data_IF_925831484463
#
_entry.id   IF_925831484463
#
_cell.length_a   1.000
_cell.length_b   1.000
_cell.length_c   1.000
_cell.angle_alpha   90.00
_cell.angle_beta   90.00
_cell.angle_gamma   90.00
#
_symmetry.space_group_name_H-M   'P 1'
#
loop_
_entity.id
_entity.type
_entity.pdbx_description
1 polymer ?
#
# COMPACT_ATOMS: atom_id res chain seq x y z
N UNK A 1 -2.13 2.93 32.83
CA UNK A 1 -1.44 4.13 32.29
C UNK A 1 -0.64 3.13 31.00
N UNK A 2 -0.14 1.99 30.59
CA UNK A 2 0.44 1.31 29.66
C UNK A 2 -0.49 1.65 28.19
N UNK A 3 -2.25 1.27 28.84
CA UNK A 3 -2.26 1.07 27.32
C UNK A 3 -3.07 2.08 26.70
N UNK A 4 -2.99 3.76 27.75
CA UNK A 4 -3.62 4.73 27.38
C UNK A 4 -2.27 5.23 26.39
N UNK A 5 -0.89 4.68 26.81
CA UNK A 5 0.40 5.52 26.14
C UNK A 5 0.27 4.75 24.77
N UNK A 6 0.02 3.22 24.98
CA UNK A 6 -0.23 2.85 23.51
C UNK A 6 -0.74 3.41 22.44
N UNK A 7 -2.19 3.43 22.65
CA UNK A 7 -3.35 4.32 22.37
C UNK A 7 -3.02 5.83 21.37
N UNK A 8 -1.71 6.68 22.32
CA UNK A 8 -1.56 7.91 21.86
C UNK A 8 -0.92 7.60 20.63
N UNK A 9 0.41 6.35 21.26
CA UNK A 9 0.97 6.10 20.12
C UNK A 9 0.72 5.75 18.75
N UNK A 10 -0.02 4.83 18.47
CA UNK A 10 -1.01 4.27 17.87
C UNK A 10 -1.53 5.31 16.41
N UNK A 11 -1.73 5.96 17.25
CA UNK A 11 -2.70 7.16 16.82
C UNK A 11 -2.28 8.48 16.02
N UNK A 12 -1.15 8.95 17.05
CA UNK A 12 0.33 9.61 15.95
C UNK A 12 1.07 8.25 14.93
N UNK A 13 1.13 7.61 15.04
CA UNK A 13 1.63 6.83 13.91
C UNK A 13 1.13 7.01 13.10
N UNK A 14 -0.52 6.50 12.90
CA UNK A 14 -1.97 6.33 12.09
C UNK A 14 -1.62 8.12 11.53
N UNK A 15 -1.87 8.72 11.99
CA UNK A 15 -1.72 10.65 11.49
C UNK A 15 -0.60 10.93 10.70
N UNK A 16 0.85 10.40 11.09
CA UNK A 16 1.68 10.66 10.57
C UNK A 16 1.82 10.03 8.58
N UNK A 17 1.54 8.56 9.22
CA UNK A 17 1.75 7.86 7.77
C UNK A 17 0.40 8.66 6.78
N UNK A 18 -0.97 8.77 7.70
CA UNK A 18 -2.18 9.16 6.90
C UNK A 18 -1.73 10.83 6.08
N UNK A 19 -0.21 11.41 6.26
CA UNK A 19 0.14 12.68 6.22
C UNK A 19 0.89 12.44 4.94
N UNK A 20 1.76 11.17 4.99
CA UNK A 20 2.62 11.17 4.51
C UNK A 20 2.17 10.48 3.20
N UNK A 21 1.23 9.26 3.22
CA UNK A 21 0.22 8.99 1.98
C UNK A 21 -0.46 9.80 1.47
N UNK A 22 -1.02 11.18 1.84
CA UNK A 22 -1.33 12.09 1.29
C UNK A 22 -0.33 13.02 -0.13
N UNK A 23 1.09 13.15 0.22
CA UNK A 23 2.17 13.18 -0.63
C UNK A 23 2.04 12.04 -1.57
N UNK A 24 2.38 11.09 -1.24
CA UNK A 24 2.63 10.00 -2.32
C UNK A 24 1.17 10.08 -3.17
N UNK A 25 -0.24 10.24 -2.87
CA UNK A 25 -1.19 9.99 -3.64
C UNK A 25 -1.46 11.13 -4.40
N UNK A 26 -0.77 12.49 -4.26
CA UNK A 26 -0.38 13.64 -4.97
C UNK A 26 0.45 13.46 -6.11
N UNK A 27 1.33 13.01 -5.34
CA UNK A 27 2.87 13.07 -6.76
C UNK A 27 2.47 11.60 -7.96
N UNK A 28 2.45 10.28 -6.71
CA UNK A 28 2.35 9.32 -7.73
C UNK A 28 0.99 8.81 -8.51
N UNK A 29 -0.01 9.22 -8.08
CA UNK A 29 -1.64 8.74 -8.00
C UNK A 29 -2.25 10.00 -8.68
N UNK A 30 -1.62 11.45 -8.86
CA UNK A 30 -2.20 12.65 -9.62
C UNK A 30 -1.03 13.22 -10.06
N UNK A 31 -0.27 13.75 -9.83
CA UNK A 31 0.69 14.83 -10.59
C UNK A 31 1.26 14.07 -11.56
N UNK A 32 1.57 13.23 -11.29
CA UNK A 32 2.70 12.36 -12.80
C UNK A 32 1.99 11.73 -13.62
N UNK A 33 0.61 11.37 -13.23
CA UNK A 33 -0.24 11.07 -14.53
C UNK A 33 -0.37 11.81 -15.00
N UNK A 34 -0.75 13.28 -15.09
CA UNK A 34 -1.57 14.10 -15.13
C UNK A 34 -0.32 14.87 -16.52
N UNK A 35 1.05 14.93 -15.91
CA UNK A 35 2.25 15.34 -16.60
C UNK A 35 2.02 15.39 -17.75
N UNK A 36 1.57 14.42 -18.87
CA UNK A 36 1.54 13.86 -20.00
C UNK A 36 0.32 14.90 -20.77
N UNK A 37 -0.86 15.39 -19.76
CA UNK A 37 -1.48 16.11 -20.55
C UNK A 37 -1.65 17.17 -20.66
N UNK A 38 -0.84 17.74 -19.98
CA UNK A 38 -0.25 19.51 -19.81
C UNK A 38 0.96 19.73 -20.57
N UNK A 39 1.57 18.43 -21.04
CA UNK A 39 2.62 18.32 -22.00
C UNK A 39 4.00 18.56 -21.48
N UNK A 40 4.42 18.33 -20.46
CA UNK A 40 5.49 18.17 -19.72
C UNK A 40 6.71 17.26 -19.66
N UNK A 41 5.84 16.09 -19.95
CA UNK A 41 6.73 14.71 -20.15
C UNK A 41 5.44 13.74 -20.70
N UNK A 42 6.13 12.64 -21.90
CA UNK A 42 5.49 11.77 -22.59
C UNK A 42 4.62 11.58 -21.56
N UNK A 43 3.89 10.16 -22.12
CA UNK A 43 3.13 9.02 -20.95
C UNK A 43 4.30 7.65 -20.42
N UNK A 44 4.96 7.54 -21.36
CA UNK A 44 5.98 6.47 -21.58
C UNK A 44 6.78 6.81 -20.20
N UNK A 45 7.33 7.99 -20.39
CA UNK A 45 8.50 8.75 -19.62
C UNK A 45 7.60 9.13 -17.90
N UNK A 46 6.19 9.26 -18.01
CA UNK A 46 5.70 9.44 -16.15
C UNK A 46 5.94 7.53 -15.65
N UNK A 47 5.34 6.88 -16.87
CA UNK A 47 4.73 5.70 -16.64
C UNK A 47 6.84 5.40 -15.47
N UNK A 48 7.53 4.81 -16.54
CA UNK A 48 9.50 4.97 -16.15
C UNK A 48 9.06 5.59 -14.77
N UNK A 49 8.62 7.33 -14.83
CA UNK A 49 9.19 7.49 -13.24
C UNK A 49 8.05 6.88 -11.76
N UNK A 50 6.81 6.55 -12.43
CA UNK A 50 5.96 5.82 -11.39
C UNK A 50 6.54 4.39 -10.52
N UNK A 51 6.92 4.13 -11.99
CA UNK A 51 7.82 2.31 -11.47
C UNK A 51 8.81 2.57 -10.96
N UNK A 52 9.28 3.27 -10.83
CA UNK A 52 10.99 3.33 -10.48
C UNK A 52 10.43 4.32 -9.00
N UNK A 53 9.81 4.54 -8.69
CA UNK A 53 9.19 4.91 -7.31
C UNK A 53 9.03 3.63 -6.45
N UNK A 54 8.44 2.49 -6.83
CA UNK A 54 7.78 1.39 -6.59
C UNK A 54 8.76 0.43 -6.53
N UNK A 55 9.91 0.41 -7.18
CA UNK A 55 11.18 0.00 -7.11
C UNK A 55 11.97 0.44 -5.90
N UNK A 56 12.10 1.47 -5.69
CA UNK A 56 13.02 1.87 -4.89
C UNK A 56 12.35 2.22 -3.25
N UNK A 57 10.75 2.16 -3.52
CA UNK A 57 9.68 1.28 -2.41
C UNK A 57 10.45 0.12 -1.43
N UNK A 58 9.94 -0.99 -2.88
CA UNK A 58 10.10 -2.48 -2.58
C UNK A 58 11.77 -2.47 -2.27
N UNK A 59 12.84 -1.95 -2.47
CA UNK A 59 14.10 -2.50 -2.18
C UNK A 59 14.83 -1.54 -0.70
N UNK A 60 14.08 -0.48 -0.67
CA UNK A 60 14.26 0.12 0.48
C UNK A 60 13.83 -1.14 1.74
N UNK A 61 12.34 -1.18 1.23
CA UNK A 61 11.89 -2.25 2.58
C UNK A 61 12.24 -3.31 2.69
N UNK A 62 13.42 -3.94 1.92
CA UNK A 62 14.15 -4.82 2.07
C UNK A 62 15.01 -4.76 3.62
N UNK A 63 15.97 -3.55 3.25
CA UNK A 63 16.73 -2.94 4.26
C UNK A 63 16.54 -1.85 5.48
N UNK A 64 15.22 -1.71 5.63
CA UNK A 64 14.62 -0.70 6.33
C UNK A 64 14.75 -1.24 7.68
N UNK A 65 14.28 -2.68 7.94
CA UNK A 65 14.22 -3.20 9.58
C UNK A 65 15.94 -3.13 9.74
N UNK A 66 16.79 -3.68 9.35
CA UNK A 66 18.15 -3.58 9.83
C UNK A 66 19.00 -1.75 9.86
N UNK A 67 18.20 -1.33 9.10
CA UNK A 67 18.65 0.12 9.51
C UNK A 67 18.23 0.59 10.74
N UNK A 68 16.76 0.39 10.93
CA UNK A 68 15.56 1.04 12.24
C UNK A 68 16.91 0.40 13.59
N UNK A 69 17.37 -0.89 13.39
CA UNK A 69 18.12 -1.56 14.15
C UNK A 69 19.63 -0.94 14.63
N UNK A 70 19.87 -0.15 13.38
CA UNK A 70 21.51 0.04 13.90
C UNK A 70 21.52 1.83 14.08
N UNK A 71 20.38 2.22 13.48
CA UNK A 71 20.15 3.71 13.53
C UNK A 71 19.23 4.27 14.69
N UNK A 72 18.08 3.34 15.04
CA UNK A 72 17.28 3.67 15.45
C UNK A 72 15.61 4.09 14.92
N UNK A 73 15.07 3.70 14.97
CA UNK A 73 13.57 4.30 14.55
C UNK A 73 13.46 5.89 13.93
N UNK A 74 13.49 6.74 14.91
CA UNK A 74 13.47 7.86 15.05
C UNK A 74 14.82 8.65 14.13
N UNK A 75 15.63 8.04 13.88
CA UNK A 75 17.12 8.42 13.04
C UNK A 75 16.25 8.38 11.78
N UNK A 76 15.74 7.02 11.44
CA UNK A 76 15.62 6.78 10.02
C UNK A 76 14.22 7.47 9.72
N UNK A 77 13.35 7.67 10.42
CA UNK A 77 12.43 8.60 10.12
C UNK A 77 12.99 9.89 9.51
N UNK A 78 13.74 10.98 10.34
CA UNK A 78 13.91 11.71 10.31
C UNK A 78 15.04 11.86 8.88
N UNK A 79 15.84 11.30 8.74
CA UNK A 79 16.66 11.02 7.21
C UNK A 79 15.69 10.66 6.08
N UNK A 80 14.69 9.93 6.60
CA UNK A 80 13.59 9.67 5.49
C UNK A 80 13.13 11.08 5.04
N UNK A 81 12.76 11.79 5.92
CA UNK A 81 11.89 13.22 5.78
C UNK A 81 12.71 14.15 5.03
N UNK A 82 14.08 14.10 5.71
CA UNK A 82 15.26 15.26 4.82
C UNK A 82 15.10 14.45 3.34
N UNK A 83 15.12 13.23 2.95
CA UNK A 83 15.33 12.50 1.47
C UNK A 83 14.22 13.17 0.88
N UNK A 84 12.95 13.21 1.29
CA UNK A 84 11.83 13.64 0.78
C UNK A 84 11.00 14.88 0.91
N UNK A 85 11.65 15.77 1.51
CA UNK A 85 11.38 17.42 1.81
C UNK A 85 12.28 17.84 0.74
N UNK A 86 13.88 17.19 0.24
CA UNK A 86 14.99 17.77 -0.34
C UNK A 86 14.07 17.21 -1.94
N UNK A 87 13.77 15.94 -2.30
CA UNK A 87 13.46 15.63 -3.06
C UNK A 87 11.82 16.74 -3.60
N UNK A 88 10.99 16.78 -3.16
CA UNK A 88 9.84 18.16 -3.35
C UNK A 88 10.34 19.22 -3.30
N UNK A 89 11.33 19.39 -3.15
CA UNK A 89 11.97 21.00 -3.26
C UNK A 89 12.64 20.80 -5.00
N UNK A 90 13.48 20.02 -4.86
CA UNK A 90 13.94 19.56 -6.36
C UNK A 90 12.83 19.81 -7.66
N UNK A 91 11.62 18.84 -7.54
CA UNK A 91 10.39 18.89 -8.15
C UNK A 91 10.14 20.62 -8.51
N UNK A 92 10.08 21.58 -7.36
CA UNK A 92 9.96 23.20 -7.88
C UNK A 92 10.51 23.68 -8.94
N UNK A 93 11.46 23.65 -8.83
CA UNK A 93 13.03 24.62 -9.86
C UNK A 93 12.64 23.84 -10.77
N UNK A 94 12.64 22.49 -10.92
CA UNK A 94 12.66 21.89 -12.32
C UNK A 94 11.65 20.47 -12.30
N UNK A 95 11.31 20.42 -13.54
CA UNK A 95 10.02 19.74 -13.60
C UNK A 95 10.80 18.70 -14.97
N UNK A 96 11.87 18.74 -15.26
CA UNK A 96 12.45 17.70 -16.59
C UNK A 96 12.58 15.91 -15.92
N UNK A 97 12.55 15.20 -16.79
CA UNK A 97 12.26 13.87 -16.70
C UNK A 97 13.22 13.27 -15.56
N UNK A 98 14.72 13.52 -15.53
CA UNK A 98 15.72 13.07 -14.97
C UNK A 98 15.43 14.09 -13.16
N UNK A 99 15.10 15.18 -13.16
CA UNK A 99 14.51 15.45 -11.89
C UNK A 99 13.30 14.61 -11.06
N UNK A 100 12.28 14.08 -11.91
CA UNK A 100 11.26 13.94 -11.62
C UNK A 100 11.60 12.44 -11.23
N UNK A 101 12.31 11.56 -12.50
CA UNK A 101 12.81 10.03 -11.77
C UNK A 101 13.46 10.48 -10.57
N UNK A 102 14.26 11.29 -10.23
CA UNK A 102 15.04 11.23 -8.95
C UNK A 102 14.22 11.68 -7.68
N UNK A 103 13.68 12.41 -8.31
CA UNK A 103 12.23 12.85 -6.61
C UNK A 103 11.67 11.20 -6.81
N UNK A 104 11.06 11.20 -7.58
CA UNK A 104 10.26 9.87 -7.44
C UNK A 104 11.10 8.31 -6.66
N UNK A 105 12.44 8.22 -7.14
CA UNK A 105 13.05 7.34 -6.40
C UNK A 105 13.50 7.71 -5.07
N UNK A 106 13.77 8.65 -4.93
CA UNK A 106 13.79 9.11 -3.17
C UNK A 106 12.36 9.69 -2.01
N UNK A 107 11.31 9.86 -3.06
CA UNK A 107 10.07 9.56 -2.26
C UNK A 107 9.69 8.42 -1.73
N UNK A 108 9.88 7.02 -3.18
CA UNK A 108 10.06 5.89 -2.58
C UNK A 108 10.43 5.52 -1.50
N UNK A 109 11.88 5.97 -1.26
CA UNK A 109 13.10 5.43 -0.07
C UNK A 109 12.10 6.04 1.33
N UNK A 110 11.90 7.43 1.10
CA UNK A 110 11.36 8.31 2.26
C UNK A 110 9.92 7.84 2.81
N UNK A 111 9.28 7.50 2.27
CA UNK A 111 7.90 7.06 2.84
C UNK A 111 7.79 5.43 3.25
N UNK A 112 8.99 4.84 3.28
CA UNK A 112 8.89 3.40 3.65
C UNK A 112 8.80 3.25 5.73
N UNK A 113 9.49 4.23 6.14
CA UNK A 113 9.98 3.66 7.32
C UNK A 113 8.82 4.10 8.07
N UNK A 114 7.84 4.98 8.19
CA UNK A 114 6.82 5.11 8.75
C UNK A 114 5.83 3.98 8.71
N UNK A 115 5.61 3.27 7.55
CA UNK A 115 4.93 2.06 6.92
C UNK A 115 5.29 1.20 8.28
N UNK A 116 6.80 0.37 7.53
CA UNK A 116 6.62 -0.24 8.15
C UNK A 116 6.67 -0.23 10.30
N UNK A 117 6.89 1.03 10.59
CA UNK A 117 6.74 1.69 12.17
C UNK A 117 5.54 1.08 12.14
N UNK A 118 4.68 1.91 11.73
CA UNK A 118 3.19 1.23 11.92
C UNK A 118 2.56 0.17 11.92
N UNK A 119 3.04 -0.36 11.37
CA UNK A 119 2.95 -1.88 10.67
C UNK A 119 3.18 -2.84 12.25
N UNK A 120 4.35 -2.39 12.60
CA UNK A 120 5.14 -3.05 14.02
C UNK A 120 4.64 -2.69 15.31
N UNK A 121 3.76 -1.49 15.17
CA UNK A 121 3.23 -1.03 16.56
C UNK A 121 2.30 -1.29 16.69
N UNK A 122 1.23 -2.78 15.91
CA UNK A 122 0.12 -3.52 16.14
C UNK A 122 0.41 -3.84 16.87
N UNK A 123 -0.56 -4.19 17.87
CA UNK A 123 -0.43 -5.29 19.52
C UNK A 123 -1.54 -6.25 18.73
N UNK A 124 -1.25 -7.80 19.13
CA UNK A 124 -2.01 -8.58 19.05
C UNK A 124 -3.14 -8.68 19.67
N UNK A 125 -3.21 -8.29 20.61
CA UNK A 125 -4.97 -8.49 21.57
C UNK A 125 -5.81 -7.52 20.48
N UNK A 126 -5.22 -6.55 19.87
CA UNK A 126 -6.47 -5.89 18.68
C UNK A 126 -6.11 -5.58 17.49
N UNK A 127 -4.88 -7.15 16.97
CA UNK A 127 -4.46 -7.41 15.50
C UNK A 127 -5.13 -6.44 14.12
N UNK A 128 -6.63 -6.93 14.51
CA UNK A 128 -7.83 -7.37 13.28
C UNK A 128 -7.92 -5.64 12.88
N UNK A 129 -8.25 -4.45 13.97
CA UNK A 129 -8.52 -3.53 14.14
C UNK A 129 -7.67 -2.73 13.88
N UNK A 130 -6.69 -2.77 14.30
CA UNK A 130 -5.56 -1.80 14.65
C UNK A 130 -4.68 -1.74 12.65
N UNK A 131 -4.50 -3.21 12.31
CA UNK A 131 -4.23 -3.53 11.16
C UNK A 131 -5.45 -2.41 9.97
N UNK A 132 -6.66 -2.38 10.32
CA UNK A 132 -7.47 -1.99 9.40
C UNK A 132 -7.79 -0.63 9.44
N UNK A 133 -7.27 -0.16 10.83
CA UNK A 133 -6.88 1.56 10.80
C UNK A 133 -5.78 2.31 10.41
N UNK A 134 -4.82 0.77 10.08
CA UNK A 134 -3.57 1.63 9.86
C UNK A 134 -3.37 1.59 8.00
N UNK A 135 -4.19 0.38 7.74
CA UNK A 135 -4.86 0.49 6.63
C UNK A 135 -5.92 1.31 5.45
N UNK A 136 -6.39 1.91 6.50
CA UNK A 136 -7.61 3.29 6.23
C UNK A 136 -6.64 4.00 6.56
N UNK A 137 -5.79 4.47 6.82
CA UNK A 137 -5.09 5.36 7.11
C UNK A 137 -4.13 5.91 5.83
N UNK A 138 -3.52 4.77 5.67
CA UNK A 138 -2.60 4.58 4.32
C UNK A 138 -3.78 4.82 2.84
N UNK A 139 -4.87 4.49 2.87
CA UNK A 139 -5.62 4.66 1.65
C UNK A 139 -6.73 5.83 1.40
N UNK A 140 -6.73 6.63 2.52
CA UNK A 140 -7.48 7.80 3.15
C UNK A 140 -6.60 8.75 2.79
N UNK A 141 -4.93 8.51 2.84
CA UNK A 141 -4.06 9.59 2.67
C UNK A 141 -3.86 9.28 1.43
N UNK A 142 -3.63 8.54 0.36
CA UNK A 142 -3.75 8.29 -1.58
C UNK A 142 -4.62 8.78 -1.88
N UNK A 143 -6.30 8.47 -1.08
CA UNK A 143 -7.06 9.03 -2.36
C UNK A 143 -7.35 10.76 -1.45
N UNK A 144 -7.69 10.84 -0.44
CA UNK A 144 -7.12 12.69 0.00
C UNK A 144 -6.33 13.10 -1.09
N UNK A 145 -4.88 13.08 -1.14
CA UNK A 145 -3.73 13.42 -2.04
C UNK A 145 -4.09 13.48 -3.45
N UNK A 146 -4.64 12.24 -4.03
CA UNK A 146 -4.72 12.41 -5.78
C UNK A 146 -6.29 13.50 -5.63
N UNK A 147 -7.03 13.95 -4.63
CA UNK A 147 -8.17 14.72 -5.18
C UNK A 147 -7.54 15.95 -4.57
N UNK A 148 -7.49 16.19 -3.90
CA UNK A 148 -6.82 17.14 -3.31
C UNK A 148 -5.72 17.92 -4.69
N UNK A 149 -4.69 16.86 -5.23
CA UNK A 149 -3.46 17.76 -6.08
C UNK A 149 -4.46 17.48 -7.27
N UNK A 150 -5.79 16.69 -8.08
CA UNK A 150 -5.95 16.94 -9.39
C UNK A 150 -7.22 18.40 -8.80
N UNK A 151 -7.79 18.82 -7.63
CA UNK A 151 -8.06 20.34 -7.47
C UNK A 151 -7.02 21.27 -7.79
N UNK A 152 -5.52 21.22 -7.48
CA UNK A 152 -5.35 21.84 -7.90
C UNK A 152 -4.40 22.35 -9.15
N UNK A 153 -4.20 20.74 -9.88
CA UNK A 153 -3.84 20.76 -11.07
C UNK A 153 -4.68 21.70 -11.75
N UNK A 154 -6.18 21.43 -11.79
CA UNK A 154 -7.05 22.30 -12.67
C UNK A 154 -6.81 23.72 -12.06
N UNK A 155 -6.55 24.60 -11.20
CA UNK A 155 -6.29 25.60 -10.92
C UNK A 155 -5.03 26.24 -11.12
N UNK A 156 -3.56 25.74 -10.77
CA UNK A 156 -2.73 26.26 -10.86
C UNK A 156 -1.77 25.23 -11.99
N UNK A 157 -2.12 24.41 -12.65
CA UNK A 157 -1.16 23.15 -13.39
C UNK A 157 -0.13 22.85 -13.02
N UNK A 158 1.00 22.82 -13.80
CA UNK A 158 2.30 22.67 -12.98
C UNK A 158 2.57 23.23 -11.52
N UNK A 159 1.78 24.64 -11.53
CA UNK A 159 2.36 25.00 -10.03
C UNK A 159 1.58 24.51 -8.73
N UNK A 160 0.86 23.07 -9.24
CA UNK A 160 0.25 22.32 -7.60
C UNK A 160 1.24 21.77 -7.55
N UNK A 161 2.92 21.61 -7.70
CA UNK A 161 3.93 20.83 -7.12
C UNK A 161 4.07 21.66 -5.69
N UNK A 162 3.96 23.60 -5.70
CA UNK A 162 4.43 23.98 -4.30
C UNK A 162 3.11 23.42 -3.94
N UNK A 163 2.13 23.27 -3.55
CA UNK A 163 1.16 22.81 -2.31
C UNK A 163 1.53 21.23 -2.10
N UNK A 164 2.27 20.94 -2.86
CA UNK A 164 2.34 19.12 -2.64
C UNK A 164 4.15 19.16 -1.65
N UNK A 165 5.04 20.13 -1.82
CA UNK A 165 6.39 20.59 -1.03
C UNK A 165 6.20 20.59 0.17
N UNK A 166 5.00 21.75 0.39
CA UNK A 166 4.05 22.54 1.33
C UNK A 166 3.76 21.28 2.34
N UNK A 167 2.62 20.24 1.59
CA UNK A 167 1.87 19.39 2.54
C UNK A 167 3.07 18.16 3.04
N UNK A 168 4.41 17.98 2.46
CA UNK A 168 5.77 17.26 3.03
C UNK A 168 6.36 18.05 4.05
N UNK A 169 6.76 19.51 3.84
CA UNK A 169 6.90 20.10 5.20
C UNK A 169 6.58 20.30 6.08
N UNK A 170 4.92 20.19 5.56
CA UNK A 170 4.13 20.45 7.13
C UNK A 170 4.17 19.18 7.98
N UNK A 171 4.00 17.74 6.92
CA UNK A 171 4.01 16.31 7.92
C UNK A 171 5.60 16.08 8.53
N UNK A 172 6.61 16.96 7.88
CA UNK A 172 7.77 16.93 8.81
C UNK A 172 7.86 17.51 10.19
N UNK A 173 6.86 19.10 9.68
CA UNK A 173 7.46 19.79 11.10
C UNK A 173 6.43 18.99 12.33
N UNK A 174 5.28 18.22 11.42
CA UNK A 174 4.27 17.45 12.58
C UNK A 174 5.04 16.23 13.29
N UNK A 175 6.06 14.96 12.52
CA UNK A 175 7.17 14.41 12.95
C UNK A 175 8.21 15.13 13.98
N UNK A 176 8.28 16.13 13.89
CA UNK A 176 9.28 16.96 14.65
C UNK A 176 8.99 17.10 16.02
N UNK A 177 7.94 17.71 15.90
CA UNK A 177 6.75 18.43 16.74
C UNK A 177 6.33 17.51 18.20
N UNK A 178 6.11 16.03 17.37
CA UNK A 178 5.46 14.98 17.84
C UNK A 178 6.18 14.40 18.43
N UNK A 179 6.95 14.57 19.64
CA UNK A 179 7.69 13.54 20.49
C UNK A 179 7.09 11.71 21.10
N UNK A 180 7.70 11.41 19.58
CA UNK A 180 7.28 9.96 20.17
C UNK A 180 8.21 8.95 20.74
N UNK A 181 7.85 8.06 21.56
CA UNK A 181 8.93 7.28 21.88
C UNK A 181 9.04 5.73 20.23
N UNK A 182 9.76 6.64 19.08
CA UNK A 182 10.05 5.58 18.51
C UNK A 182 10.62 4.40 18.89
N UNK A 183 10.71 4.27 19.98
CA UNK A 183 11.76 3.23 20.89
C UNK A 183 11.24 2.23 20.09
N UNK A 184 11.68 1.20 19.08
CA UNK A 184 11.33 -0.18 18.56
C UNK A 184 11.77 -0.68 20.45
N UNK A 185 10.73 -1.61 21.25
CA UNK A 185 11.07 -2.23 22.30
C UNK A 185 12.44 -3.27 21.49
N UNK A 186 13.84 -3.12 21.52
CA UNK A 186 14.80 -3.33 21.84
C UNK A 186 14.36 -3.62 23.79
N UNK A 187 13.97 -5.01 23.81
CA UNK A 187 13.91 -6.35 24.98
C UNK A 187 15.36 -5.60 25.65
N UNK A 188 15.07 -4.70 26.70
CA UNK A 188 15.55 -4.21 27.86
C UNK A 188 15.75 -5.24 28.72
N UNK A 189 16.82 -6.63 28.64
CA UNK A 189 16.74 -7.78 29.39
C UNK A 189 17.24 -9.05 28.82
N UNK A 190 17.46 -8.91 27.42
CA UNK A 190 18.59 -9.39 26.82
C UNK A 190 19.89 -9.15 26.51
N UNK A 191 20.81 -9.70 27.76
CA UNK A 191 21.96 -8.85 27.54
C UNK A 191 22.13 -9.88 26.04
N UNK A 192 22.86 -8.18 25.28
CA UNK A 192 24.09 -8.49 24.30
C UNK A 192 24.79 -9.23 23.85
N UNK A 193 23.86 -10.57 24.03
CA UNK A 193 24.94 -12.06 23.29
C UNK A 193 25.28 -11.39 21.90
N UNK A 194 26.59 -10.98 21.96
CA UNK A 194 27.21 -10.66 20.49
C UNK A 194 26.72 -11.34 19.28
N UNK A 195 25.71 -11.87 19.21
CA UNK A 195 25.27 -12.35 17.49
C UNK A 195 25.69 -11.79 17.23
N UNK A 196 27.03 -12.58 15.74
CA UNK A 196 27.34 -12.31 14.95
C UNK A 196 26.93 -11.52 14.01
N UNK A 197 27.22 -10.36 13.78
CA UNK A 197 26.14 -9.36 12.87
C UNK A 197 25.76 -10.75 11.17
N UNK A 198 24.63 -10.95 11.19
CA UNK A 198 24.44 -11.60 10.33
C UNK A 198 24.71 -10.73 9.07
N UNK A 199 24.91 -11.21 8.43
CA UNK A 199 24.74 -9.81 6.65
C UNK A 199 23.48 -10.03 6.28
N UNK A 200 22.63 -8.50 6.22
CA UNK A 200 21.49 -8.43 6.21
C UNK A 200 20.72 -9.36 5.24
N UNK A 201 21.53 -9.56 4.10
CA UNK A 201 20.67 -10.35 2.61
C UNK A 201 20.65 -12.15 3.45
N UNK A 202 21.39 -12.52 4.25
CA UNK A 202 21.26 -13.59 4.59
C UNK A 202 20.34 -13.90 5.90
N UNK A 203 19.90 -12.98 6.77
CA UNK A 203 18.61 -12.83 7.29
C UNK A 203 17.42 -12.22 6.74
N UNK A 204 17.55 -11.79 5.53
CA UNK A 204 16.61 -11.69 4.59
C UNK A 204 16.06 -12.65 3.94
N UNK A 205 17.20 -13.74 3.36
CA UNK A 205 16.75 -15.31 2.84
C UNK A 205 16.12 -15.66 3.97
N UNK A 206 16.66 -15.92 5.28
CA UNK A 206 16.06 -16.76 6.34
C UNK A 206 14.68 -16.01 6.60
N UNK A 207 14.17 -15.09 6.34
CA UNK A 207 12.98 -14.60 6.87
C UNK A 207 11.97 -15.16 5.20
N UNK A 208 12.88 -14.57 4.09
CA UNK A 208 11.71 -15.08 3.36
C UNK A 208 11.46 -16.78 3.14
N UNK A 209 12.19 -17.51 3.44
CA UNK A 209 12.06 -18.91 3.40
C UNK A 209 11.46 -19.52 4.44
N UNK A 210 11.49 -18.49 5.85
CA UNK A 210 10.66 -19.09 6.66
C UNK A 210 8.58 -18.54 6.44
N UNK A 211 8.83 -17.92 5.37
CA UNK A 211 7.59 -16.89 5.14
C UNK A 211 7.23 -17.59 3.30
N UNK A 212 7.83 -18.41 3.11
CA UNK A 212 7.95 -18.94 1.91
C UNK A 212 6.61 -19.92 1.14
N UNK A 213 5.83 -19.91 1.96
CA UNK A 213 4.64 -20.22 1.57
C UNK A 213 3.30 -19.64 1.75
N UNK A 214 3.49 -17.86 2.15
CA UNK A 214 2.79 -16.84 1.75
C UNK A 214 3.31 -16.33 0.80
N UNK A 215 4.63 -16.01 0.09
CA UNK A 215 5.25 -15.33 -0.76
C UNK A 215 4.87 -14.94 -1.98
N UNK A 216 4.07 -16.29 -2.95
CA UNK A 216 3.76 -16.20 -4.03
C UNK A 216 2.50 -15.72 -3.95
N UNK A 217 1.38 -15.57 -2.60
CA UNK A 217 0.16 -14.98 -2.44
C UNK A 217 0.47 -13.23 -2.40
N UNK A 218 1.45 -13.03 -2.05
CA UNK A 218 1.66 -11.77 -1.61
C UNK A 218 2.01 -11.23 -2.45
N UNK A 219 2.70 -11.94 -3.68
CA UNK A 219 3.31 -10.87 -4.87
C UNK A 219 1.86 -11.20 -5.99
N UNK A 220 1.42 -12.08 -6.04
CA UNK A 220 0.02 -12.27 -6.76
C UNK A 220 -1.00 -11.23 -6.66
N UNK A 221 -1.17 -11.10 -5.27
CA UNK A 221 -1.91 -10.14 -4.84
C UNK A 221 -1.39 -8.50 -5.03
N UNK A 222 0.18 -8.07 -4.92
CA UNK A 222 0.34 -6.73 -5.43
C UNK A 222 0.15 -6.56 -6.58
N UNK A 223 0.76 -7.41 -7.87
CA UNK A 223 0.69 -7.71 -8.96
C UNK A 223 -1.59 -7.48 -9.70
N UNK A 224 -1.80 -8.31 -9.15
CA UNK A 224 -3.30 -8.23 -9.75
C UNK A 224 -3.88 -6.56 -9.10
N UNK A 225 -3.70 -6.12 -8.51
CA UNK A 225 -3.60 -4.85 -7.74
C UNK A 225 -3.15 -3.70 -8.80
N UNK A 226 -1.91 -4.01 -8.50
CA UNK A 226 -1.34 -3.33 -9.55
C UNK A 226 -1.52 -2.88 -11.34
N UNK A 227 -2.15 -3.97 -11.69
CA UNK A 227 -2.64 -3.90 -13.35
C UNK A 227 -3.65 -3.11 -13.28
N UNK A 228 -4.51 -3.15 -12.04
CA UNK A 228 -5.70 -2.12 -12.26
C UNK A 228 -5.36 -1.10 -12.49
N UNK A 229 -3.96 -0.39 -11.80
CA UNK A 229 -3.92 1.07 -11.16
C UNK A 229 -3.74 1.96 -12.91
N UNK A 230 -3.09 1.49 -13.95
CA UNK A 230 -3.17 2.46 -15.17
C UNK A 230 -4.74 2.27 -15.61
N UNK A 231 -5.52 0.77 -15.75
CA UNK A 231 -6.21 0.50 -16.60
C UNK A 231 -7.53 1.36 -16.28
N UNK A 232 -7.66 1.10 -14.79
CA UNK A 232 -9.52 1.35 -14.64
C UNK A 232 -9.86 2.91 -14.93
N UNK A 233 -8.85 4.36 -14.77
CA UNK A 233 -8.93 5.48 -15.18
C UNK A 233 -9.90 5.29 -16.48
N UNK A 234 -9.05 5.21 -17.72
CA UNK A 234 -9.04 4.30 -18.68
C UNK A 234 -10.47 3.75 -19.38
N UNK A 235 -10.66 2.76 -18.76
CA UNK A 235 -12.12 2.04 -18.56
C UNK A 235 -13.31 3.31 -18.17
N UNK A 236 -13.21 3.86 -16.90
CA UNK A 236 -13.92 4.39 -16.68
C UNK A 236 -14.49 5.26 -17.37
N UNK A 237 -13.51 6.12 -17.89
CA UNK A 237 -13.72 7.23 -18.33
C UNK A 237 -13.94 7.22 -19.38
N UNK A 238 -13.09 6.46 -20.51
CA UNK A 238 -13.52 6.30 -22.15
C UNK A 238 -14.32 5.22 -22.56
N UNK A 239 -14.40 3.67 -21.81
CA UNK A 239 -15.73 3.27 -22.63
C UNK A 239 -16.89 3.32 -21.88
N UNK A 240 -16.84 3.87 -20.18
CA UNK A 240 -18.02 4.31 -19.48
C UNK A 240 -18.84 5.55 -20.44
N UNK A 241 -17.60 6.48 -20.89
CA UNK A 241 -17.87 7.78 -21.06
C UNK A 241 -18.36 8.95 -19.76
N UNK A 242 -17.83 8.60 -18.75
CA UNK A 242 -18.21 9.31 -17.52
C UNK A 242 -17.12 10.48 -17.59
N UNK A 243 -17.55 11.61 -17.04
CA UNK A 243 -16.88 12.80 -17.39
C UNK A 243 -16.39 12.34 -15.83
N UNK A 244 -15.08 13.49 -15.63
CA UNK A 244 -13.98 14.06 -15.09
C UNK A 244 -14.72 13.54 -13.31
N UNK A 245 -15.79 14.66 -13.41
CA UNK A 245 -16.07 15.03 -11.55
C UNK A 245 -16.98 13.38 -11.29
N UNK A 246 -17.26 12.46 -12.38
CA UNK A 246 -18.79 11.31 -12.55
C UNK A 246 -17.09 10.43 -11.87
N UNK A 247 -16.50 10.31 -12.37
CA UNK A 247 -15.08 9.36 -11.87
C UNK A 247 -14.42 9.88 -10.76
N UNK A 248 -14.65 11.11 -10.46
CA UNK A 248 -13.49 11.32 -8.98
C UNK A 248 -14.91 11.48 -7.93
N UNK A 249 -16.03 10.76 -8.58
CA UNK A 249 -17.24 10.91 -6.94
C UNK A 249 -17.58 9.58 -7.09
N UNK A 250 -17.13 8.21 -8.06
CA UNK A 250 -16.62 7.07 -8.26
C UNK A 250 -15.49 6.64 -7.48
N UNK A 251 -14.54 7.27 -7.53
CA UNK A 251 -13.39 6.93 -6.60
C UNK A 251 -13.48 7.15 -5.04
N UNK A 252 -14.66 8.36 -4.99
CA UNK A 252 -14.22 8.82 -3.35
C UNK A 252 -15.49 7.57 -3.11
N UNK A 253 -16.54 7.40 -3.51
CA UNK A 253 -17.06 6.33 -3.27
C UNK A 253 -16.78 4.84 -2.64
N UNK A 254 -15.90 4.17 -3.87
CA UNK A 254 -15.04 2.85 -3.49
C UNK A 254 -14.52 3.11 -2.54
N UNK A 255 -13.17 3.91 -1.87
CA UNK A 255 -12.59 4.53 -1.09
C UNK A 255 -13.23 4.81 0.17
N UNK A 256 -14.60 4.90 -0.07
CA UNK A 256 -15.42 5.33 1.33
C UNK A 256 -15.59 4.08 1.49
N UNK A 257 -15.94 3.08 0.79
CA UNK A 257 -16.76 1.75 1.28
C UNK A 257 -15.52 0.75 1.82
N UNK A 258 -14.37 0.65 0.59
CA UNK A 258 -13.35 0.09 1.01
C UNK A 258 -12.82 0.29 2.70
N UNK A 259 -12.69 2.00 2.77
CA UNK A 259 -12.54 2.59 4.18
C UNK A 259 -13.49 1.87 5.53
N UNK A 260 -14.90 1.99 5.35
CA UNK A 260 -15.85 1.31 5.65
C UNK A 260 -15.51 0.01 6.15
N UNK A 261 -15.48 -1.00 5.08
CA UNK A 261 -15.20 -2.35 5.70
C UNK A 261 -13.83 -2.36 5.76
N UNK A 262 -12.39 -1.65 6.54
CA UNK A 262 -11.33 -1.67 6.76
C UNK A 262 -11.82 -1.10 8.68
N UNK A 263 -12.26 -0.53 8.47
CA UNK A 263 -12.51 0.40 9.84
C UNK A 263 -13.57 -0.11 10.81
N UNK A 264 -15.23 -0.88 10.44
CA UNK A 264 -15.89 -1.01 10.85
C UNK A 264 -16.00 -2.75 10.56
N UNK A 265 -15.89 -3.15 10.06
CA UNK A 265 -16.25 -4.57 9.76
C UNK A 265 -15.26 -4.96 10.74
N UNK A 266 -13.63 -4.60 10.10
CA UNK A 266 -12.33 -5.40 10.91
C UNK A 266 -12.73 -5.53 12.20
N UNK A 267 -13.34 -4.76 12.85
CA UNK A 267 -13.55 -5.25 14.33
C UNK A 267 -13.36 -6.28 14.88
N UNK A 268 -14.80 -7.18 13.68
CA UNK A 268 -15.35 -8.50 13.55
C UNK A 268 -14.45 -9.50 13.86
N UNK A 269 -12.93 -9.08 13.10
CA UNK A 269 -11.50 -10.45 13.29
C UNK A 269 -11.11 -10.41 14.60
N UNK A 270 -11.61 -9.30 15.40
CA UNK A 270 -10.85 -9.30 16.91
C UNK A 270 -11.76 -10.32 17.98
N UNK A 271 -12.88 -10.45 17.75
CA UNK A 271 -13.68 -10.94 18.28
C UNK A 271 -14.07 -12.75 17.70
N UNK A 272 -13.93 -12.98 16.67
CA UNK A 272 -14.08 -14.40 15.77
C UNK A 272 -12.87 -15.23 15.71
N UNK A 273 -12.94 -16.03 15.20
CA UNK A 273 -11.75 -17.57 15.52
C UNK A 273 -10.73 -17.12 14.31
N UNK A 274 -10.08 -17.94 14.37
CA UNK A 274 -9.24 -17.92 13.45
C UNK A 274 -9.87 -18.01 11.72
N UNK A 275 -10.44 -19.19 12.55
CA UNK A 275 -11.31 -20.07 11.22
C UNK A 275 -12.12 -18.78 10.76
N UNK A 276 -12.93 -18.30 11.50
CA UNK A 276 -13.48 -17.18 10.90
C UNK A 276 -12.44 -15.80 9.94
N UNK A 277 -11.09 -15.83 10.48
CA UNK A 277 -10.27 -14.49 9.48
C UNK A 277 -9.95 -15.89 8.53
N UNK A 278 -9.79 -17.02 8.21
CA UNK A 278 -9.26 -17.41 7.01
C UNK A 278 -11.03 -17.60 6.05
N UNK A 279 -11.69 -18.36 6.66
CA UNK A 279 -12.89 -18.09 5.50
C UNK A 279 -12.91 -16.50 5.09
N UNK A 280 -12.92 -15.09 5.81
CA UNK A 280 -12.94 -13.76 5.28
C UNK A 280 -11.70 -13.30 4.39
N UNK A 281 -10.79 -14.13 4.31
CA UNK A 281 -9.49 -13.96 3.49
C UNK A 281 -10.16 -14.90 2.08
N UNK A 282 -10.49 -16.33 2.38
CA UNK A 282 -10.62 -17.14 1.04
C UNK A 282 -11.88 -17.00 -0.21
N UNK A 283 -13.22 -16.24 0.92
CA UNK A 283 -14.21 -15.47 0.45
C UNK A 283 -13.88 -14.29 0.04
N UNK A 284 -13.17 -13.39 0.38
CA UNK A 284 -12.64 -11.76 0.09
C UNK A 284 -12.41 -11.81 -1.28
N UNK A 285 -11.26 -12.83 -1.65
CA UNK A 285 -10.65 -13.27 -2.89
C UNK A 285 -11.79 -13.76 -4.14
N UNK A 286 -12.19 -14.85 -3.06
CA UNK A 286 -13.14 -15.16 -4.39
C UNK A 286 -14.02 -14.09 -4.73
N UNK A 287 -15.06 -13.33 -3.87
CA UNK A 287 -15.94 -12.14 -4.21
C UNK A 287 -15.22 -10.93 -4.98
N UNK A 288 -14.13 -10.74 -4.61
CA UNK A 288 -13.28 -10.08 -5.66
C UNK A 288 -12.73 -10.63 -6.75
N UNK A 289 -12.24 -11.52 -7.04
CA UNK A 289 -12.19 -12.36 -8.18
C UNK A 289 -13.66 -12.25 -9.59
N UNK A 290 -14.31 -12.74 -8.49
CA UNK A 290 -16.08 -12.64 -9.54
C UNK A 290 -16.79 -11.59 -9.62
N UNK A 291 -16.19 -10.59 -8.90
CA UNK A 291 -16.61 -8.92 -9.06
C UNK A 291 -15.85 -8.57 -9.82
N UNK A 292 -14.20 -8.24 -9.94
CA UNK A 292 -13.89 -7.83 -10.79
C UNK A 292 -13.93 -8.70 -12.74
N UNK A 293 -14.36 -10.03 -12.34
CA UNK A 293 -14.63 -10.31 -13.91
C UNK A 293 -15.78 -9.83 -14.32
N UNK A 294 -16.96 -9.83 -13.73
CA UNK A 294 -18.34 -9.54 -13.52
C UNK A 294 -18.50 -8.11 -13.96
N UNK A 295 -17.14 -7.16 -13.31
CA UNK A 295 -17.24 -5.58 -13.59
C UNK A 295 -16.39 -5.44 -15.07
N UNK A 296 -16.46 -6.65 -15.18
CA UNK A 296 -15.05 -6.12 -16.69
C UNK A 296 -16.10 -6.26 -17.48
N UNK A 297 -17.45 -6.80 -17.85
CA UNK A 297 -18.75 -6.94 -18.57
C UNK A 297 -19.69 -5.85 -18.68
N UNK A 298 -19.94 -5.48 -17.56
CA UNK A 298 -21.34 -3.98 -17.40
C UNK A 298 -20.57 -3.10 -18.29
N UNK A 299 -21.83 -2.77 -18.71
CA UNK A 299 -22.25 -1.41 -19.87
C UNK A 299 -22.82 -0.03 -18.83
N UNK A 300 -23.42 -0.99 -18.03
CA UNK A 300 -24.95 0.10 -17.52
C UNK A 300 -24.18 0.68 -15.66
N UNK A 301 -23.98 1.96 -15.95
CA UNK A 301 -23.16 2.74 -14.93
C UNK A 301 -23.71 2.39 -13.87
N UNK A 302 -25.12 2.71 -13.33
CA UNK A 302 -25.56 2.41 -11.92
C UNK A 302 -25.35 0.78 -11.21
N UNK A 303 -25.09 -0.13 -12.31
CA UNK A 303 -24.96 -1.83 -11.73
C UNK A 303 -22.80 -1.37 -12.06
N UNK A 304 -22.27 -1.08 -12.66
CA UNK A 304 -21.03 -0.77 -12.45
C UNK A 304 -20.50 0.23 -10.81
N UNK A 305 -21.41 1.18 -10.77
CA UNK A 305 -20.97 1.52 -9.02
C UNK A 305 -21.18 0.71 -7.88
N UNK A 306 -22.54 0.28 -8.31
CA UNK A 306 -23.24 -1.19 -7.41
C UNK A 306 -21.99 -2.26 -7.19
N UNK A 307 -21.76 -2.62 -8.41
CA UNK A 307 -20.56 -3.80 -8.09
C UNK A 307 -19.35 -3.38 -8.08
N UNK A 308 -18.87 -2.52 -8.06
CA UNK A 308 -18.04 -1.75 -7.53
C UNK A 308 -17.71 -1.51 -6.17
N UNK A 309 -18.69 -0.77 -5.74
CA UNK A 309 -19.37 -0.49 -3.68
C UNK A 309 -19.01 -2.45 -3.08
N UNK A 310 -19.63 -3.08 -3.78
CA UNK A 310 -19.71 -4.68 -2.92
C UNK A 310 -17.79 -5.37 -3.32
N UNK A 311 -17.03 -4.74 -4.45
CA UNK A 311 -16.11 -5.41 -4.73
C UNK A 311 -14.74 -4.83 -3.63
N UNK A 312 -15.23 -2.86 -4.10
CA UNK A 312 -14.66 -2.60 -2.31
C UNK A 312 -14.89 -2.48 -1.01
N UNK A 313 -16.22 -2.99 -0.66
CA UNK A 313 -16.89 -3.89 0.70
C UNK A 313 -15.87 -5.10 1.20
N UNK A 314 -15.68 -6.08 0.01
CA UNK A 314 -15.17 -7.12 0.04
C UNK A 314 -13.91 -7.01 0.62
N UNK A 315 -13.20 -6.20 -0.51
CA UNK A 315 -11.54 -5.95 -0.30
C UNK A 315 -11.18 -5.14 1.07
N UNK A 316 -11.83 -4.12 1.42
CA UNK A 316 -12.16 -3.47 2.72
C UNK A 316 -11.67 -4.39 4.16
N UNK A 317 -13.12 -5.38 3.52
CA UNK A 317 -12.46 -6.69 4.81
C UNK A 317 -11.24 -7.62 4.82
N UNK A 318 -11.30 -8.15 3.75
CA UNK A 318 -10.25 -9.25 3.07
C UNK A 318 -8.55 -8.76 3.73
N UNK A 319 -8.78 -7.41 2.99
CA UNK A 319 -7.35 -6.97 3.26
C UNK A 319 -6.75 -7.01 4.57
N UNK A 320 -7.64 -6.28 5.88
CA UNK A 320 -7.22 -6.67 7.19
C UNK A 320 -7.21 -7.71 8.00
N UNK A 321 -8.15 -8.49 7.19
CA UNK A 321 -8.01 -10.04 7.58
C UNK A 321 -6.72 -10.84 7.29
N UNK A 322 -6.28 -10.74 5.65
CA UNK A 322 -5.12 -11.31 5.44
C UNK A 322 -3.51 -10.43 5.85
N UNK A 323 -3.75 -9.06 6.12
CA UNK A 323 -2.81 -9.21 7.36
C UNK A 323 -2.75 -9.29 8.44
N UNK A 324 -3.50 -9.34 9.64
CA UNK A 324 -4.29 -10.29 10.75
C UNK A 324 -3.53 -11.96 10.51
N UNK A 325 -3.48 -12.36 9.41
CA UNK A 325 -2.62 -13.82 9.30
C UNK A 325 -1.50 -13.35 9.03
N UNK A 326 -1.19 -12.66 8.53
CA UNK A 326 0.21 -12.46 7.88
C UNK A 326 1.24 -12.18 9.31
N UNK A 327 0.58 -11.30 9.85
CA UNK A 327 0.89 -10.77 11.26
C UNK A 327 1.26 -12.29 12.28
N UNK A 328 0.40 -12.72 11.97
CA UNK A 328 0.22 -14.05 13.07
C UNK A 328 1.24 -15.10 13.23
N UNK A 329 1.55 -14.88 11.39
CA UNK A 329 3.35 -15.88 11.20
C UNK A 329 4.66 -15.16 11.62
N UNK A 330 4.33 -14.29 11.88
CA UNK A 330 5.58 -13.24 12.01
C UNK A 330 6.36 -12.91 13.57
N UNK A 331 7.26 -13.97 14.51
CA UNK A 331 8.11 -13.71 15.34
C UNK A 331 7.92 -12.55 15.92
N UNK A 332 7.80 -11.92 17.09
CA UNK A 332 8.20 -10.49 18.03
C UNK A 332 9.07 -10.33 17.64
N UNK A 333 9.90 -10.87 17.60
CA UNK A 333 11.55 -10.62 17.81
C UNK A 333 12.48 -9.83 16.60
N UNK A 334 11.80 -10.09 15.27
CA UNK A 334 11.51 -9.67 13.79
C UNK A 334 10.72 -8.65 13.24
N UNK A 335 9.79 -8.16 13.74
CA UNK A 335 8.74 -7.95 13.15
C UNK A 335 8.95 -6.62 12.43
N UNK A 336 9.60 -5.95 12.26
CA UNK A 336 10.43 -4.71 11.55
C UNK A 336 11.16 -5.43 10.30
N UNK A 337 11.69 -6.57 10.06
CA UNK A 337 12.55 -6.96 9.24
C UNK A 337 11.28 -7.99 8.28
N UNK A 338 10.64 -8.73 9.26
CA UNK A 338 9.15 -9.56 8.66
C UNK A 338 8.50 -9.18 7.94
N UNK A 339 8.02 -7.54 8.08
CA UNK A 339 7.36 -6.93 7.35
C UNK A 339 8.10 -5.90 6.40
N UNK A 340 9.02 -5.53 6.86
CA UNK A 340 9.58 -5.31 5.00
C UNK A 340 10.20 -6.11 4.11
N UNK A 341 10.44 -7.32 4.52
CA UNK A 341 10.83 -8.53 3.24
C UNK A 341 8.79 -8.45 2.79
N UNK A 342 8.18 -9.07 3.68
CA UNK A 342 6.55 -8.89 3.04
C UNK A 342 6.38 -7.62 2.02
N UNK A 343 6.59 -6.71 3.11
CA UNK A 343 6.47 -5.26 1.92
C UNK A 343 7.07 -4.94 0.55
N UNK A 344 8.06 -5.73 0.30
CA UNK A 344 8.82 -5.85 -0.75
C UNK A 344 8.76 -6.84 -1.93
N UNK A 345 8.04 -8.13 -0.97
CA UNK A 345 7.65 -8.65 -2.08
C UNK A 345 6.30 -8.38 -2.42
N UNK A 346 5.18 -7.49 -1.72
CA UNK A 346 4.11 -7.46 -2.12
C UNK A 346 4.15 -5.90 -3.23
N UNK A 347 5.64 -5.27 -2.98
CA UNK A 347 5.96 -4.30 -4.15
C UNK A 347 6.44 -4.62 -5.31
N UNK A 348 7.28 -5.84 -5.13
CA UNK A 348 7.39 -6.20 -6.65
C UNK A 348 6.51 -6.48 -7.33
N UNK A 349 5.51 -6.99 -6.60
CA UNK A 349 4.59 -8.14 -7.71
C UNK A 349 3.41 -5.99 -7.87
N UNK A 350 3.01 -5.21 -7.27
CA UNK A 350 2.72 -4.10 -7.32
C UNK A 350 3.37 -3.28 -9.06
N UNK A 351 5.09 -3.22 -8.87
CA UNK A 351 5.44 -2.67 -9.62
C UNK A 351 5.53 -3.24 -11.03
N UNK A 352 5.38 -4.51 -10.96
CA UNK A 352 5.15 -5.47 -12.23
C UNK A 352 3.74 -5.28 -12.87
N UNK A 353 2.90 -4.99 -12.09
CA UNK A 353 1.48 -4.83 -12.26
C UNK A 353 1.16 -4.13 -13.14
N UNK A 354 1.39 -2.95 -13.43
CA UNK A 354 0.67 -1.43 -14.24
C UNK A 354 1.38 -2.34 -16.17
N UNK A 355 2.77 -2.31 -16.21
CA UNK A 355 3.36 -2.91 -16.84
C UNK A 355 2.94 -3.98 -17.74
N UNK A 356 2.36 -5.19 -17.06
CA UNK A 356 1.82 -6.17 -17.46
C UNK A 356 0.15 -5.93 -17.59
N UNK A 357 -0.39 -4.86 -17.11
CA UNK A 357 -1.69 -4.47 -17.46
C UNK A 357 -1.75 -3.64 -18.38
N UNK A 358 -0.89 -2.77 -19.05
CA UNK A 358 -0.46 -2.41 -20.02
C UNK A 358 -0.47 -3.00 -21.13
N UNK A 359 0.08 -4.12 -21.07
CA UNK A 359 1.04 -4.84 -22.13
C UNK A 359 -0.41 -6.09 -22.84
N UNK A 360 -0.99 -5.91 -21.77
CA UNK A 360 -2.26 -7.01 -21.85
C UNK A 360 -3.25 -6.08 -22.91
N UNK A 361 -3.75 -4.89 -22.21
CA UNK A 361 -4.64 -4.57 -22.98
C UNK A 361 -3.75 -4.50 -24.37
N UNK A 362 -3.01 -3.62 -24.82
CA UNK A 362 -2.37 -3.45 -25.99
C UNK A 362 -2.53 -4.87 -26.78
N UNK A 363 -2.10 -6.43 -26.54
CA UNK A 363 -2.00 -7.40 -27.11
C UNK A 363 -3.45 -7.41 -27.46
N UNK A 364 -4.55 -7.63 -26.66
CA UNK A 364 -5.67 -8.03 -26.75
C UNK A 364 -7.07 -6.49 -27.07
N UNK A 365 -6.20 -5.72 -27.53
CA UNK A 365 -6.44 -3.83 -27.92
C UNK A 365 -7.78 -3.64 -27.18
N UNK A 366 -7.74 -4.14 -25.98
CA UNK A 366 -8.79 -3.52 -25.41
C UNK A 366 -8.38 -3.74 -23.60
N UNK A 367 -8.87 -2.62 -23.03
CA UNK A 367 -8.41 -2.32 -21.39
C UNK A 367 -9.66 -3.27 -20.42
N UNK A 368 -10.29 -4.07 -20.87
CA UNK A 368 -11.43 -5.17 -20.37
C UNK A 368 -10.49 -6.68 -20.23
N UNK A 369 -9.85 -6.62 -21.27
CA UNK A 369 -9.18 -8.00 -21.32
C UNK A 369 -7.81 -7.78 -19.83
N UNK A 370 -7.67 -6.50 -19.47
CA UNK A 370 -6.50 -6.65 -18.35
C UNK A 370 -7.63 -6.52 -16.65
N UNK A 371 -8.53 -6.21 -17.03
CA UNK A 371 -9.42 -6.46 -15.58
C UNK A 371 -9.77 -8.03 -15.72
N UNK A 372 -10.24 -8.83 -16.49
CA UNK A 372 -10.14 -9.99 -16.85
C UNK A 372 -9.07 -10.69 -16.11
N UNK A 373 -7.53 -10.77 -16.58
CA UNK A 373 -6.62 -11.16 -16.15
C UNK A 373 -6.36 -10.93 -14.92
N UNK A 374 -6.58 -9.81 -14.03
CA UNK A 374 -6.58 -9.48 -12.82
C UNK A 374 -7.28 -10.09 -11.94
N UNK A 375 -8.21 -10.24 -12.72
CA UNK A 375 -9.39 -10.91 -12.04
C UNK A 375 -9.25 -12.48 -11.74
N UNK A 376 -8.51 -12.95 -12.64
CA UNK A 376 -7.64 -14.27 -12.86
C UNK A 376 -6.58 -15.14 -11.70
N UNK A 377 -6.11 -13.75 -11.37
CA UNK A 377 -4.78 -13.64 -10.71
C UNK A 377 -5.78 -13.81 -9.13
N UNK A 378 -7.10 -13.26 -8.87
CA UNK A 378 -7.67 -12.90 -7.58
C UNK A 378 -8.09 -14.59 -7.37
N UNK A 379 -8.92 -15.35 -8.81
CA UNK A 379 -9.14 -16.71 -8.90
C UNK A 379 -8.14 -17.94 -8.11
N UNK A 380 -6.46 -17.53 -9.05
CA UNK A 380 -5.39 -18.09 -8.29
C UNK A 380 -5.38 -17.99 -6.75
N UNK A 381 -5.62 -16.76 -6.51
CA UNK A 381 -5.74 -15.90 -4.61
C UNK A 381 -6.59 -17.06 -3.91
N UNK A 382 -7.39 -17.15 -4.49
CA UNK A 382 -8.85 -18.06 -3.61
C UNK A 382 -8.65 -19.00 -3.64
N UNK A 383 -7.76 -20.24 -4.88
CA UNK A 383 -7.60 -21.32 -4.82
C UNK A 383 -6.36 -21.51 -3.85
N UNK A 384 -5.56 -20.70 -4.23
CA UNK A 384 -3.95 -21.05 -3.50
C UNK A 384 -4.25 -21.11 -1.52
N UNK A 385 -5.08 -19.89 -1.42
CA UNK A 385 -5.33 -20.08 -0.10
C UNK A 385 -6.25 -21.15 0.56
N UNK A 386 -7.52 -21.67 -0.18
CA UNK A 386 -7.97 -22.12 -0.09
C UNK A 386 -7.39 -23.47 0.17
N UNK A 387 -6.70 -23.95 -0.71
CA UNK A 387 -5.27 -25.07 -0.79
C UNK A 387 -4.91 -25.15 0.64
N UNK A 388 -4.15 -23.97 1.27
CA UNK A 388 -3.15 -23.64 2.16
C UNK A 388 -3.88 -23.91 3.43
N UNK A 389 -5.28 -23.39 3.31
CA UNK A 389 -5.99 -23.67 4.64
C UNK A 389 -6.18 -24.71 4.85
N UNK A 390 -6.82 -25.52 3.81
CA UNK A 390 -7.45 -26.92 4.16
C UNK A 390 -6.01 -28.15 4.48
N UNK A 391 -5.06 -27.77 3.90
CA UNK A 391 -3.81 -28.60 4.41
C UNK A 391 -3.43 -28.10 5.91
N UNK A 392 -3.38 -27.01 6.33
CA UNK A 392 -3.01 -26.48 7.73
C UNK A 392 -4.26 -27.08 8.85
N UNK A 393 -5.88 -27.54 8.57
CA UNK A 393 -6.56 -28.05 9.09
C UNK A 393 -6.93 -29.16 9.38
N UNK A 394 -6.06 -30.10 8.46
CA UNK A 394 -5.56 -31.89 8.65
C UNK A 394 -4.52 -31.71 9.79
N UNK A 395 -3.46 -31.27 9.68
CA UNK A 395 -2.35 -31.52 10.69
C UNK A 395 -2.54 -30.89 11.63
N UNK A 396 -3.70 -30.28 12.38
CA UNK A 396 -3.73 -30.03 13.82
C UNK A 396 -4.90 -31.00 14.32
N UNK A 397 -5.25 -31.93 13.44
CA UNK A 397 -6.51 -33.14 13.86
C UNK A 397 -5.76 -34.47 14.19
N UNK A 398 -4.40 -34.62 13.64
CA UNK A 398 -3.44 -35.56 13.68
C UNK A 398 -2.45 -35.43 14.72
#
# INVERSE_FOLDING_TARGET
MATNDHKKRFWKLAFILFLTEIVRGMFILSYLPALPTIGIISLSLSAIVITMHYVFDAVTNIWLGFLMRKIGAWWTMFLSYVIGVGAMVTVMFDQSFYVLLIAACLLGISVCPIWIIALSNVKDENRGREMGLIFFAWLAGLGAGMVIMNFLIGIFDAGAVYAMAGVFLINFIVFLVMPGDYKVKTREGQTASRRKQRLPLRETWDILRHHMKNMPGIMLQGLGVGMLLPVLPTYITTLLELNYFEYTFFILLVFGIVGFGMTVLSRALDVHTERFTRSMITGGFFVYAAGVIWFSTLETVWLIFAIASFIGLAYGIMLPAWNKYLAGTIASSQKEESWGVISSVQGIGAMIGPALGGLIADIFGTVTATLMASGLIFVLLFVYYGVLFSFNWRATRG
#
